data_IF_057349750513
#
_entry.id   IF_057349750513
#
_cell.length_a   1.000
_cell.length_b   1.000
_cell.length_c   1.000
_cell.angle_alpha   90.00
_cell.angle_beta   90.00
_cell.angle_gamma   90.00
#
_symmetry.space_group_name_H-M   'P 1'
#
loop_
_entity.id
_entity.type
_entity.pdbx_description
1 polymer ?
#
# COMPACT_ATOMS: atom_id res chain seq x y z
N UNK A 1 26.09 -4.38 -13.64
CA UNK A 1 26.67 -3.01 -13.85
C UNK A 1 26.86 -2.48 -12.41
N UNK A 2 27.85 -2.23 -12.06
CA UNK A 2 27.80 -1.79 -10.08
C UNK A 2 27.28 -0.65 -9.95
N UNK A 3 26.80 -1.25 -8.59
CA UNK A 3 26.03 -0.44 -7.76
C UNK A 3 24.25 -0.10 -8.20
N UNK A 4 23.57 -1.38 -8.82
CA UNK A 4 22.31 -1.53 -8.85
C UNK A 4 21.88 -2.92 -8.25
N UNK A 5 20.67 -2.13 -7.34
CA UNK A 5 20.04 -3.35 -7.05
C UNK A 5 18.84 -4.18 -7.24
N UNK A 6 18.42 -5.12 -7.35
CA UNK A 6 17.28 -6.20 -7.71
C UNK A 6 16.18 -6.31 -6.69
N UNK A 7 15.39 -5.71 -7.07
CA UNK A 7 14.42 -6.24 -5.55
C UNK A 7 13.30 -7.24 -6.75
N UNK A 8 12.92 -8.67 -5.54
CA UNK A 8 12.44 -9.50 -6.53
C UNK A 8 11.23 -9.46 -5.64
N UNK A 9 9.80 -9.55 -5.71
CA UNK A 9 8.62 -9.48 -5.28
C UNK A 9 8.23 -11.22 -5.86
N UNK A 10 6.82 -11.23 -4.71
CA UNK A 10 6.09 -12.60 -4.57
C UNK A 10 5.70 -12.31 -6.35
N UNK A 11 5.12 -13.99 -6.29
CA UNK A 11 4.39 -13.70 -7.26
C UNK A 11 2.92 -13.07 -7.45
N UNK A 12 1.94 -11.94 -7.42
CA UNK A 12 0.93 -12.22 -7.72
C UNK A 12 -0.29 -13.17 -7.87
N UNK A 13 -1.16 -13.08 -7.35
CA UNK A 13 -2.20 -13.73 -7.81
C UNK A 13 -3.16 -13.66 -8.97
N UNK A 14 -3.90 -14.23 -9.26
CA UNK A 14 -4.24 -13.90 -10.81
C UNK A 14 -5.33 -12.44 -10.79
N UNK A 15 -4.85 -11.57 -11.52
CA UNK A 15 -5.40 -10.24 -11.32
C UNK A 15 -5.36 -9.40 -12.79
N UNK A 16 -6.00 -8.85 -13.16
CA UNK A 16 -5.76 -8.40 -14.55
C UNK A 16 -4.36 -7.43 -14.64
N UNK A 17 -4.02 -6.98 -15.80
CA UNK A 17 -3.15 -6.08 -16.20
C UNK A 17 -2.89 -4.75 -15.77
N UNK A 18 -4.00 -4.20 -15.63
CA UNK A 18 -4.60 -2.66 -15.08
C UNK A 18 -4.29 -2.49 -13.03
N UNK A 19 -4.24 -3.80 -12.75
CA UNK A 19 -3.87 -3.44 -11.25
C UNK A 19 -2.14 -3.58 -11.04
N UNK A 20 -1.42 -4.20 -11.51
CA UNK A 20 0.24 -4.14 -11.89
C UNK A 20 0.95 -2.55 -11.41
N UNK A 21 1.71 -2.42 -9.86
CA UNK A 21 2.09 -0.99 -10.07
C UNK A 21 3.63 -1.89 -9.23
N UNK A 22 4.37 -0.72 -9.22
CA UNK A 22 5.82 -0.84 -8.48
C UNK A 22 5.64 0.91 -8.35
N UNK A 23 6.44 1.10 -7.19
CA UNK A 23 7.13 2.95 -7.05
C UNK A 23 8.64 2.53 -6.20
N UNK A 24 9.25 3.29 -7.07
CA UNK A 24 10.69 3.81 -6.64
C UNK A 24 10.68 5.36 -6.08
N UNK A 25 11.18 5.82 -4.90
CA UNK A 25 10.83 6.40 -3.78
C UNK A 25 11.80 6.63 -2.96
N UNK A 26 12.06 7.55 -2.18
CA UNK A 26 12.78 7.95 -1.04
C UNK A 26 11.54 8.42 0.50
N UNK A 27 10.15 7.33 0.25
CA UNK A 27 9.49 7.86 0.89
C UNK A 27 9.75 7.41 2.35
N UNK A 28 9.00 7.80 3.30
CA UNK A 28 9.14 7.15 4.53
C UNK A 28 7.85 6.52 4.79
N UNK A 29 8.05 5.47 5.25
CA UNK A 29 6.49 4.54 6.19
C UNK A 29 6.29 4.58 7.65
N UNK A 30 5.15 4.25 7.71
CA UNK A 30 4.13 3.60 9.21
C UNK A 30 3.73 2.05 8.94
N UNK A 31 3.65 1.10 9.89
CA UNK A 31 2.97 0.03 9.79
C UNK A 31 2.71 -0.26 10.54
N UNK A 32 1.50 -1.04 10.92
CA UNK A 32 0.90 -1.85 12.30
C UNK A 32 2.19 -2.56 12.73
N UNK A 33 1.45 -3.34 14.05
CA UNK A 33 2.48 -4.33 14.63
C UNK A 33 3.05 -5.40 14.66
N UNK A 34 1.99 -5.75 12.95
CA UNK A 34 2.36 -7.28 11.88
C UNK A 34 3.33 -7.31 10.80
N UNK A 35 3.53 -5.85 10.60
CA UNK A 35 4.09 -4.96 9.44
C UNK A 35 2.93 -5.60 8.14
N UNK A 36 1.76 -5.57 8.22
CA UNK A 36 0.91 -6.40 7.48
C UNK A 36 -0.06 -5.72 6.60
N UNK A 37 -0.09 -4.26 7.12
CA UNK A 37 -0.28 -2.93 6.64
C UNK A 37 0.28 -1.50 6.73
N UNK A 38 0.42 -0.83 5.69
CA UNK A 38 1.75 0.52 5.31
C UNK A 38 1.18 1.20 5.02
N UNK A 39 1.50 2.83 5.78
CA UNK A 39 1.16 3.63 4.87
C UNK A 39 2.11 4.41 4.66
N UNK A 40 2.74 4.91 3.35
CA UNK A 40 3.74 5.77 2.88
C UNK A 40 3.58 6.79 2.53
N UNK A 41 4.20 7.74 2.27
CA UNK A 41 4.36 8.90 2.02
C UNK A 41 5.62 9.83 2.03
N UNK A 42 6.42 11.10 1.61
CA UNK A 42 6.93 11.66 1.59
C UNK A 42 7.54 12.16 3.02
N UNK A 43 8.88 11.82 3.64
CA UNK A 43 8.96 12.04 4.92
C UNK A 43 8.97 13.19 5.68
N UNK A 44 8.58 14.47 4.92
CA UNK A 44 7.95 15.46 5.23
C UNK A 44 6.26 15.60 5.72
N UNK A 45 5.81 14.56 5.25
CA UNK A 45 4.28 14.15 5.54
C UNK A 45 3.92 13.23 6.23
N UNK A 46 4.78 12.31 6.86
CA UNK A 46 4.96 10.67 7.54
C UNK A 46 4.24 10.92 8.82
N UNK A 47 4.40 12.11 9.60
CA UNK A 47 3.74 12.23 10.50
C UNK A 47 1.80 12.39 10.79
N UNK A 48 1.55 12.85 9.67
CA UNK A 48 -0.26 12.81 8.80
C UNK A 48 -0.46 11.48 9.03
N UNK A 49 0.28 10.66 8.64
CA UNK A 49 -0.49 9.18 8.23
C UNK A 49 -0.93 8.18 9.28
N UNK A 50 -1.03 8.88 10.78
CA UNK A 50 -0.93 7.84 11.88
C UNK A 50 -2.77 7.46 11.41
N UNK A 51 -3.28 8.66 11.23
CA UNK A 51 -5.09 8.39 11.14
C UNK A 51 -5.02 7.24 10.18
N UNK A 52 -4.57 7.79 8.52
CA UNK A 52 -4.88 6.51 7.59
C UNK A 52 -4.32 5.35 8.12
N UNK A 53 -3.25 4.98 8.96
CA UNK A 53 -2.75 3.64 9.21
C UNK A 53 -4.16 3.35 9.91
N UNK A 54 -4.69 3.78 11.36
CA UNK A 54 -5.50 3.26 12.13
C UNK A 54 -6.70 3.36 11.41
N UNK A 55 -7.38 4.38 10.72
CA UNK A 55 -8.76 3.84 10.19
C UNK A 55 -8.59 2.82 9.00
N UNK A 56 -7.41 2.89 8.22
CA UNK A 56 -7.76 1.69 6.99
C UNK A 56 -7.40 0.69 7.21
N UNK A 57 -6.49 0.24 8.08
CA UNK A 57 -6.51 -1.34 8.89
C UNK A 57 -7.85 -1.80 9.61
N UNK A 58 -8.22 -1.03 10.27
CA UNK A 58 -9.95 -1.47 10.76
C UNK A 58 -10.89 -1.19 9.75
N UNK A 59 -10.59 -0.04 8.47
CA UNK A 59 -11.46 -0.78 7.38
C UNK A 59 -11.47 -2.04 6.85
N UNK A 60 -10.09 -2.45 6.42
CA UNK A 60 -9.83 -3.74 5.97
C UNK A 60 -10.60 -5.16 7.24
N UNK A 61 -10.06 -4.75 8.07
CA UNK A 61 -10.84 -5.34 8.77
C UNK A 61 -12.54 -5.60 9.14
N UNK A 62 -12.95 -4.78 9.02
CA UNK A 62 -15.07 -4.68 9.09
C UNK A 62 -15.09 -5.33 7.48
N UNK A 63 -14.31 -4.84 6.44
CA UNK A 63 -15.04 -5.57 5.43
C UNK A 63 -14.59 -6.94 5.05
N UNK A 64 -13.68 -7.46 5.35
CA UNK A 64 -13.71 -9.06 5.87
C UNK A 64 -14.48 -9.70 6.65
N UNK A 65 -15.06 -9.25 7.55
CA UNK A 65 -15.97 -9.47 8.71
C UNK A 65 -17.50 -9.19 7.49
N UNK A 66 -17.65 -8.34 7.16
CA UNK A 66 -18.70 -7.82 6.51
C UNK A 66 -19.04 -8.76 5.14
N UNK A 67 -17.95 -9.35 4.09
CA UNK A 67 -18.06 -9.98 3.38
C UNK A 67 -18.03 -11.32 3.56
N UNK A 68 -17.54 -11.67 4.43
CA UNK A 68 -17.01 -12.94 4.91
C UNK A 68 -15.87 -13.34 3.78
N UNK A 69 -15.13 -12.93 3.47
CA UNK A 69 -13.55 -13.02 2.44
C UNK A 69 -12.74 -12.24 3.11
N UNK A 70 -11.74 -12.96 3.69
CA UNK A 70 -10.20 -12.49 3.91
C UNK A 70 -9.87 -12.00 2.64
N UNK A 71 -8.75 -11.21 3.02
CA UNK A 71 -7.77 -10.31 2.14
C UNK A 71 -6.76 -11.29 2.11
N UNK A 72 -6.36 -11.66 0.93
CA UNK A 72 -6.20 -12.65 0.48
C UNK A 72 -4.39 -12.33 0.02
N UNK A 73 -3.65 -11.26 0.15
CA UNK A 73 -2.14 -10.60 0.48
C UNK A 73 -1.85 -11.21 1.19
N UNK A 74 -0.65 -11.11 1.46
CA UNK A 74 0.31 -11.07 2.85
C UNK A 74 -0.13 -9.24 3.15
N UNK A 75 0.13 -8.53 2.27
CA UNK A 75 0.31 -7.11 3.23
C UNK A 75 -0.61 -6.50 2.15
N UNK A 76 -1.35 -5.22 2.94
CA UNK A 76 -1.61 -3.88 1.93
C UNK A 76 -1.15 -2.65 2.15
N UNK A 77 -0.25 -1.66 1.28
CA UNK A 77 0.53 -0.56 1.30
C UNK A 77 -0.41 0.21 0.44
N UNK A 78 -1.34 1.84 1.49
CA UNK A 78 -1.54 2.48 1.05
C UNK A 78 -0.13 3.67 0.72
N UNK A 79 0.20 4.38 -0.79
CA UNK A 79 1.19 5.33 -1.02
C UNK A 79 0.38 7.16 -1.43
N UNK A 80 0.49 7.82 -0.68
CA UNK A 80 0.31 9.31 -0.58
C UNK A 80 1.34 9.37 -1.65
N UNK A 81 0.52 10.08 -2.86
CA UNK A 81 1.77 10.44 -4.06
C UNK A 81 1.08 12.11 -4.23
N UNK A 82 2.46 12.79 -4.05
CA UNK A 82 2.12 14.12 -4.60
C UNK A 82 1.64 15.08 -5.89
N UNK A 83 1.60 14.10 -7.14
CA UNK A 83 0.95 14.51 -8.42
C UNK A 83 0.05 12.92 -8.81
N UNK A 84 -0.78 12.81 -8.31
CA UNK A 84 -1.56 11.79 -8.64
C UNK A 84 -2.91 12.78 -9.28
N UNK A 85 -3.65 12.09 -10.22
CA UNK A 85 -4.21 12.79 -11.18
C UNK A 85 -5.73 12.33 -10.72
N UNK A 86 -5.73 10.84 -10.41
CA UNK A 86 -6.59 10.67 -10.07
C UNK A 86 -6.93 10.44 -8.57
N UNK A 87 -8.69 10.70 -7.71
CA UNK A 87 -8.16 10.93 -5.89
C UNK A 87 -7.45 9.55 -5.58
N UNK A 88 -8.07 8.51 -5.73
CA UNK A 88 -7.03 7.17 -5.94
C UNK A 88 -7.12 6.40 -6.57
N UNK A 89 -5.93 4.69 -6.65
CA UNK A 89 -6.60 3.97 -7.75
C UNK A 89 -6.04 2.57 -6.79
N UNK A 90 -6.61 2.04 -7.02
CA UNK A 90 -7.04 0.60 -6.28
C UNK A 90 -6.08 -1.01 -6.71
N UNK A 91 -5.13 -0.43 -6.99
CA UNK A 91 -3.79 -1.17 -6.96
C UNK A 91 -3.78 -2.57 -6.10
N UNK A 92 -3.31 -3.94 -6.21
CA UNK A 92 -3.11 -4.36 -5.69
C UNK A 92 -2.22 -4.58 -4.59
N UNK A 93 -2.78 -4.59 -3.18
CA UNK A 93 -1.56 -4.77 -2.59
C UNK A 93 -0.56 -3.45 -2.42
N UNK A 94 -0.98 -2.11 -3.06
CA UNK A 94 -0.46 -1.19 -3.13
C UNK A 94 -1.03 0.01 -3.51
N UNK A 95 -2.26 0.45 -2.99
CA UNK A 95 -3.33 1.55 -3.03
C UNK A 95 -2.39 2.89 -3.29
N UNK A 96 -2.80 3.47 -4.34
CA UNK A 96 -2.12 4.57 -4.59
C UNK A 96 -3.17 6.49 -4.06
N UNK A 97 -3.10 7.36 -3.91
CA UNK A 97 -3.77 8.39 -3.01
C UNK A 97 -2.83 9.59 -3.49
N UNK A 98 -4.07 10.61 -3.85
CA UNK A 98 -2.83 11.94 -3.79
C UNK A 98 -2.83 12.87 -2.61
#
# INVERSE_FOLDING_TARGET
>A
RQGRIWDTYEESVPMSSYLVAFIISDFANITNENTNFGIWSRPNAIEAASYSRNIGEKSLKYLETYTGVDYPLSKMDLVAIPDFAAGAMENWGLVTFR
#
